data_IF_762401286635
#
_entry.id   IF_762401286635
#
_cell.length_a   1.000
_cell.length_b   1.000
_cell.length_c   1.000
_cell.angle_alpha   90.00
_cell.angle_beta   90.00
_cell.angle_gamma   90.00
#
_symmetry.space_group_name_H-M   'P 1'
#
loop_
_entity.id
_entity.type
_entity.pdbx_description
1 polymer ?
#
# COMPACT_ATOMS: atom_id res chain seq x y z
N UNK A 1 8.89 13.62 11.49
CA UNK A 1 10.31 13.01 11.19
C UNK A 1 11.04 13.09 9.70
N UNK A 2 12.83 13.40 9.68
CA UNK A 2 13.59 13.34 8.98
C UNK A 2 14.28 12.27 8.31
N UNK A 3 14.31 11.68 7.39
CA UNK A 3 15.09 10.48 6.94
C UNK A 3 16.47 11.16 7.06
N UNK A 4 17.33 10.17 7.89
CA UNK A 4 18.91 10.90 8.45
C UNK A 4 20.07 11.19 7.06
N UNK A 5 19.11 9.90 6.07
CA UNK A 5 20.61 9.91 5.13
C UNK A 5 20.12 10.28 3.89
N UNK A 6 18.32 10.70 3.33
CA UNK A 6 18.20 11.44 2.13
C UNK A 6 17.24 12.66 2.39
N UNK A 7 17.60 13.11 3.94
CA UNK A 7 16.60 14.33 4.07
C UNK A 7 15.49 14.62 4.16
N UNK A 8 14.69 13.88 3.64
CA UNK A 8 13.27 13.73 3.38
C UNK A 8 12.54 13.59 4.41
N UNK A 9 11.43 14.61 4.51
CA UNK A 9 10.32 14.50 5.29
C UNK A 9 9.72 13.88 5.47
N UNK A 10 9.10 13.16 6.56
CA UNK A 10 8.21 12.06 6.59
C UNK A 10 7.33 12.14 8.14
N UNK A 11 5.72 11.68 8.24
CA UNK A 11 4.94 11.44 8.96
C UNK A 11 5.04 10.14 9.22
N UNK A 12 5.45 9.79 10.77
CA UNK A 12 4.98 8.46 11.09
C UNK A 12 4.09 8.50 12.55
N UNK A 13 2.93 7.74 12.21
CA UNK A 13 1.78 7.25 12.92
C UNK A 13 1.96 6.41 14.00
N UNK A 14 2.11 5.58 15.05
CA UNK A 14 2.28 4.70 15.54
C UNK A 14 1.23 4.73 16.57
N UNK A 15 0.47 3.34 16.55
CA UNK A 15 -1.54 3.02 16.62
C UNK A 15 -1.45 1.97 17.82
N UNK A 16 -2.42 2.05 18.50
CA UNK A 16 -2.61 0.86 19.22
C UNK A 16 -4.62 0.87 19.23
N UNK A 17 -5.04 0.17 17.81
CA UNK A 17 -5.92 0.68 18.49
C UNK A 17 -6.95 -0.66 19.13
N UNK A 18 -8.45 0.06 19.88
CA UNK A 18 -8.98 -1.00 20.56
C UNK A 18 -9.24 -2.33 20.02
N UNK A 19 -9.60 -3.50 21.08
CA UNK A 19 -10.08 -4.39 20.40
C UNK A 19 -11.41 -5.08 19.85
N UNK A 20 -12.32 -3.97 20.63
CA UNK A 20 -13.68 -3.71 20.21
C UNK A 20 -14.20 -2.86 18.87
N UNK A 21 -14.89 -3.03 17.94
CA UNK A 21 -15.47 -2.56 16.59
C UNK A 21 -15.50 -1.31 16.78
N UNK A 22 -16.53 -1.07 17.72
CA UNK A 22 -17.25 0.34 18.13
C UNK A 22 -16.08 1.24 18.88
N UNK A 23 -15.33 0.74 19.65
CA UNK A 23 -13.69 1.43 20.27
C UNK A 23 -12.88 1.85 19.10
N UNK A 24 -12.79 1.65 18.34
CA UNK A 24 -11.85 1.78 16.72
C UNK A 24 -12.12 2.97 16.33
N UNK A 25 -13.72 3.32 16.30
CA UNK A 25 -14.19 4.03 15.37
C UNK A 25 -13.79 6.03 15.37
N UNK A 26 -13.06 6.56 17.13
CA UNK A 26 -12.91 7.34 16.94
C UNK A 26 -11.41 7.58 16.51
N UNK A 27 -10.49 6.36 16.30
CA UNK A 27 -9.31 6.82 16.11
C UNK A 27 -9.65 6.53 14.43
N UNK A 28 -10.16 5.67 13.92
CA UNK A 28 -10.36 6.11 12.23
C UNK A 28 -11.02 7.26 11.62
N UNK A 29 -11.18 8.11 12.65
CA UNK A 29 -11.89 9.46 12.04
C UNK A 29 -10.91 10.29 12.52
N UNK A 30 -9.75 10.10 13.59
CA UNK A 30 -8.36 10.72 13.50
C UNK A 30 -7.48 10.80 12.59
N UNK A 31 -7.24 9.57 12.00
CA UNK A 31 -7.03 9.10 10.96
C UNK A 31 -7.78 9.83 9.48
N UNK A 32 -8.82 9.55 9.27
CA UNK A 32 -9.67 10.47 8.19
C UNK A 32 -9.17 11.80 8.25
N UNK A 33 -9.37 12.22 9.20
CA UNK A 33 -8.81 13.92 9.55
C UNK A 33 -7.45 14.64 9.21
N UNK A 34 -6.38 13.28 9.41
CA UNK A 34 -4.87 13.54 9.13
C UNK A 34 -4.94 13.27 7.99
N UNK A 35 -5.61 12.06 7.48
CA UNK A 35 -5.05 12.09 5.78
C UNK A 35 -5.70 13.21 5.08
N UNK A 36 -6.51 13.63 5.13
CA UNK A 36 -7.42 14.78 4.52
C UNK A 36 -6.06 16.11 4.54
N UNK A 37 -5.39 15.91 5.35
CA UNK A 37 -4.50 17.73 5.60
C UNK A 37 -2.89 16.99 5.23
N UNK A 38 -2.49 15.57 5.13
CA UNK A 38 -1.14 15.32 4.54
C UNK A 38 -0.70 15.01 3.27
N UNK A 39 -0.35 16.13 2.82
CA UNK A 39 0.73 16.38 1.94
C UNK A 39 1.86 15.89 1.99
N UNK A 40 2.77 14.71 2.95
CA UNK A 40 3.56 14.45 2.41
C UNK A 40 3.99 13.16 2.70
N UNK A 41 4.90 12.01 2.41
CA UNK A 41 5.00 10.92 3.03
C UNK A 41 4.50 10.13 4.27
N UNK A 42 3.93 9.78 4.32
CA UNK A 42 3.14 9.37 5.29
C UNK A 42 2.78 7.34 5.76
N UNK A 43 3.26 7.03 6.72
CA UNK A 43 2.94 5.63 7.02
C UNK A 43 2.24 5.88 8.23
N UNK A 44 1.52 4.89 8.69
CA UNK A 44 0.49 5.00 9.99
C UNK A 44 1.03 3.00 10.57
N UNK A 45 1.56 2.94 11.76
CA UNK A 45 2.10 1.55 12.14
C UNK A 45 1.92 0.99 13.22
N UNK A 46 1.86 -0.06 13.33
CA UNK A 46 1.12 -0.67 14.83
C UNK A 46 0.28 -1.80 14.82
N UNK A 47 -0.64 -2.15 15.99
CA UNK A 47 -1.39 -3.47 16.19
C UNK A 47 -3.00 -2.21 15.98
N UNK A 48 -3.50 -2.78 14.70
CA UNK A 48 -5.10 -2.32 14.31
C UNK A 48 -6.08 -2.95 14.87
N UNK A 49 -5.89 -4.28 16.06
CA UNK A 49 -6.55 -5.19 16.49
C UNK A 49 -7.93 -5.63 15.55
N UNK A 50 -7.32 -5.75 14.65
CA UNK A 50 -8.70 -6.47 13.05
C UNK A 50 -7.72 -6.67 12.01
N UNK A 51 -8.32 -7.89 11.34
CA UNK A 51 -8.26 -8.67 10.27
C UNK A 51 -8.70 -8.26 8.87
N UNK A 52 -7.85 -7.88 7.96
CA UNK A 52 -8.36 -7.43 6.74
C UNK A 52 -9.35 -8.63 5.92
N UNK A 53 -9.13 -9.33 6.06
CA UNK A 53 -9.37 -10.81 5.39
C UNK A 53 -9.43 -12.31 6.17
N UNK A 54 -10.16 -13.29 5.30
CA UNK A 54 -10.14 -14.77 5.93
C UNK A 54 -8.72 -15.12 6.31
N UNK A 55 -7.93 -14.97 5.46
CA UNK A 55 -6.30 -15.58 5.32
C UNK A 55 -5.88 -15.08 6.63
N UNK A 56 -5.97 -13.67 7.25
CA UNK A 56 -5.26 -13.11 8.04
C UNK A 56 -5.71 -13.72 9.63
N UNK A 57 -6.29 -14.68 9.23
CA UNK A 57 -6.79 -15.66 10.46
C UNK A 57 -6.68 -17.23 10.58
N UNK A 58 -6.07 -17.81 11.81
CA UNK A 58 -6.60 -19.46 11.68
C UNK A 58 -7.44 -19.44 13.32
N UNK A 59 -8.26 -20.51 13.28
CA UNK A 59 -8.69 -21.22 14.52
C UNK A 59 -10.16 -19.96 14.86
N UNK A 60 -10.59 -20.65 16.28
CA UNK A 60 -12.17 -19.90 16.70
C UNK A 60 -12.98 -19.62 15.93
N UNK A 61 -14.12 -18.76 15.96
CA UNK A 61 -15.29 -18.44 14.92
C UNK A 61 -14.63 -18.15 13.80
N UNK A 62 -15.41 -18.55 12.90
CA UNK A 62 -15.31 -18.30 11.66
C UNK A 62 -14.83 -16.40 11.21
N UNK A 63 -14.75 -16.54 10.11
CA UNK A 63 -14.21 -14.19 9.70
C UNK A 63 -15.13 -14.20 9.58
N UNK A 64 -16.18 -13.01 10.24
CA UNK A 64 -16.99 -12.49 9.14
C UNK A 64 -16.64 -10.96 8.73
N UNK A 65 -16.95 -10.63 7.33
CA UNK A 65 -16.70 -9.32 6.73
C UNK A 65 -17.20 -8.35 7.09
N UNK A 66 -18.13 -7.99 7.76
CA UNK A 66 -18.74 -7.32 8.89
C UNK A 66 -18.04 -6.69 9.51
N UNK A 67 -16.92 -7.17 10.36
CA UNK A 67 -15.94 -6.99 11.68
C UNK A 67 -14.72 -6.22 11.12
N UNK A 68 -14.36 -6.27 9.74
CA UNK A 68 -13.51 -5.46 8.79
C UNK A 68 -13.93 -4.18 7.85
N UNK A 69 -15.43 -4.21 7.55
CA UNK A 69 -15.14 -2.89 6.75
C UNK A 69 -15.35 -1.80 6.68
N UNK A 70 -15.51 -1.75 8.24
CA UNK A 70 -14.98 0.25 8.81
C UNK A 70 -13.37 -0.21 8.43
N UNK A 71 -12.91 -0.96 8.94
CA UNK A 71 -11.50 -0.80 8.56
C UNK A 71 -10.73 -0.60 7.19
N UNK A 72 -11.56 -1.15 6.27
CA UNK A 72 -11.20 -0.97 5.04
C UNK A 72 -11.60 -0.12 3.99
N UNK A 73 -12.65 0.30 5.10
CA UNK A 73 -13.23 1.91 4.67
C UNK A 73 -12.13 2.81 4.97
N UNK A 74 -11.91 2.64 6.43
CA UNK A 74 -10.92 3.84 6.71
C UNK A 74 -9.49 3.59 5.59
N UNK A 75 -8.87 2.48 5.33
CA UNK A 75 -8.16 2.31 4.65
C UNK A 75 -8.09 2.98 3.24
N UNK A 76 -8.95 2.64 2.62
CA UNK A 76 -9.62 3.22 1.83
C UNK A 76 -9.48 4.96 1.17
N UNK A 77 -10.74 5.37 2.36
CA UNK A 77 -10.46 6.60 2.50
C UNK A 77 -9.14 7.50 3.02
N UNK A 78 -8.34 6.83 3.56
CA UNK A 78 -7.08 8.00 3.84
C UNK A 78 -5.91 7.46 2.62
N UNK A 79 -6.38 6.77 1.71
CA UNK A 79 -5.55 6.32 0.35
C UNK A 79 -4.22 6.02 1.21
N UNK A 80 -4.61 4.67 1.94
CA UNK A 80 -3.30 4.28 2.48
C UNK A 80 -3.08 2.33 2.10
N UNK A 81 -2.46 1.90 1.52
CA UNK A 81 -2.27 0.58 1.21
C UNK A 81 -1.42 0.19 2.04
N UNK A 82 -1.32 -1.29 2.58
CA UNK A 82 -0.53 -2.53 3.20
C UNK A 82 0.75 -2.46 2.47
N UNK A 83 1.93 -2.15 3.21
CA UNK A 83 3.43 -1.80 2.72
C UNK A 83 3.85 -4.00 2.64
N UNK A 84 2.62 -4.78 3.20
CA UNK A 84 2.94 -6.08 3.11
C UNK A 84 4.02 -6.32 3.79
N UNK A 85 4.60 -7.91 4.51
CA UNK A 85 5.48 -8.08 5.59
C UNK A 85 6.73 -8.98 5.04
N UNK A 86 7.33 -9.59 5.46
CA UNK A 86 8.27 -10.86 5.45
C UNK A 86 8.33 -11.19 6.81
N UNK A 87 8.47 -12.38 6.70
CA UNK A 87 8.21 -13.37 7.89
C UNK A 87 7.29 -14.51 8.68
N UNK A 88 6.93 -14.37 9.55
CA UNK A 88 5.65 -14.98 10.14
C UNK A 88 3.81 -14.42 9.37
N UNK A 89 3.36 -15.12 8.92
CA UNK A 89 2.44 -14.57 8.70
C UNK A 89 1.31 -13.70 9.99
N UNK A 90 0.94 -14.48 10.90
CA UNK A 90 0.60 -14.13 11.99
C UNK A 90 1.37 -13.29 12.94
N UNK A 91 0.88 -12.33 13.68
CA UNK A 91 1.65 -11.59 14.43
C UNK A 91 1.02 -11.88 15.90
N UNK A 92 -0.43 -12.38 16.39
CA UNK A 92 -0.98 -12.56 17.83
C UNK A 92 -1.43 -13.56 17.49
N UNK A 93 -1.47 -14.76 18.83
CA UNK A 93 -1.77 -15.72 18.83
C UNK A 93 -2.64 -15.59 20.48
N UNK A 94 -3.89 -16.11 20.59
CA UNK A 94 -4.18 -16.34 22.00
C UNK A 94 -3.17 -17.45 22.95
N UNK A 95 -1.95 -18.07 22.66
CA UNK A 95 -1.10 -18.93 23.48
C UNK A 95 -1.79 -20.24 23.87
N UNK A 96 -3.13 -20.68 23.36
CA UNK A 96 -3.80 -22.20 23.71
C UNK A 96 -3.53 -23.39 23.29
N UNK A 97 -3.87 -24.17 23.75
CA UNK A 97 -2.92 -25.24 23.12
C UNK A 97 -3.95 -25.82 22.06
N UNK A 98 -3.76 -27.24 21.52
CA UNK A 98 -4.31 -28.00 20.67
C UNK A 98 -5.96 -27.34 20.46
N UNK A 99 -6.72 -27.86 19.71
CA UNK A 99 -7.94 -27.04 19.82
C UNK A 99 -8.61 -26.11 19.79
N UNK A 100 -7.95 -25.38 20.30
CA UNK A 100 -8.52 -23.96 21.09
C UNK A 100 -7.08 -22.68 20.80
N UNK A 101 -6.34 -22.80 20.11
CA UNK A 101 -5.36 -22.25 19.68
C UNK A 101 -6.02 -21.29 18.21
N UNK A 102 -5.54 -19.85 18.53
CA UNK A 102 -6.31 -19.04 17.28
C UNK A 102 -4.65 -17.62 17.06
N UNK A 103 -4.78 -17.54 15.97
CA UNK A 103 -3.58 -17.06 15.27
C UNK A 103 -4.04 -16.08 14.60
N UNK A 104 -3.98 -14.60 14.47
CA UNK A 104 -4.27 -13.64 13.79
C UNK A 104 -3.41 -12.62 12.94
N UNK A 105 -3.50 -11.83 11.72
CA UNK A 105 -2.54 -10.87 11.72
C UNK A 105 -3.27 -9.31 11.43
N UNK A 106 -2.63 -9.05 12.96
CA UNK A 106 -3.36 -7.73 13.88
C UNK A 106 -2.05 -6.30 13.45
N UNK A 107 -1.02 -6.64 13.68
CA UNK A 107 -0.01 -5.65 12.93
C UNK A 107 0.24 -5.54 11.88
N UNK A 108 0.33 -4.27 11.38
CA UNK A 108 0.91 -4.04 9.71
C UNK A 108 1.70 -2.63 9.89
N UNK A 109 1.84 -2.33 8.45
CA UNK A 109 2.04 -0.63 8.36
C UNK A 109 1.61 -0.85 7.17
N UNK A 110 0.76 0.27 7.34
CA UNK A 110 -0.13 1.32 5.72
C UNK A 110 0.55 2.66 5.94
N UNK A 111 0.57 2.83 4.56
CA UNK A 111 1.56 3.89 3.80
C UNK A 111 0.63 4.84 3.06
N UNK A 112 0.69 5.91 2.41
CA UNK A 112 0.24 6.68 1.31
C UNK A 112 1.22 6.71 -0.03
N UNK A 113 0.48 6.89 -0.92
CA UNK A 113 1.01 6.73 -2.63
C UNK A 113 2.83 7.71 -2.75
N UNK A 114 2.47 8.94 -1.79
CA UNK A 114 3.67 9.94 -1.31
C UNK A 114 4.95 8.61 -0.55
N UNK A 115 4.57 8.28 0.78
CA UNK A 115 5.56 7.36 0.99
C UNK A 115 6.09 6.22 0.38
N UNK A 116 5.45 5.67 -0.95
CA UNK A 116 5.86 4.87 -1.81
C UNK A 116 6.65 5.27 -2.68
N UNK A 117 6.38 6.19 -3.07
CA UNK A 117 6.83 6.77 -4.37
C UNK A 117 8.72 7.22 -3.22
N UNK A 118 9.00 8.14 -1.92
CA UNK A 118 10.03 8.90 -1.33
C UNK A 118 10.65 7.70 -0.80
N UNK A 119 10.05 6.25 -0.12
CA UNK A 119 11.17 5.38 -0.13
C UNK A 119 10.65 3.92 -0.49
N UNK A 120 10.53 3.76 -1.99
CA UNK A 120 10.48 2.34 -2.46
C UNK A 120 11.10 0.96 -2.47
N UNK A 121 12.14 1.42 -1.59
CA UNK A 121 12.88 0.33 -0.45
C UNK A 121 12.31 -0.59 1.00
N UNK A 122 11.17 0.52 1.29
CA UNK A 122 10.56 -0.01 2.59
C UNK A 122 11.13 -1.44 2.80
N UNK A 123 10.78 -2.27 3.63
CA UNK A 123 10.60 -3.31 4.09
C UNK A 123 9.56 -3.51 5.77
N UNK A 124 8.49 -4.47 5.30
CA UNK A 124 8.55 -4.70 6.95
C UNK A 124 8.50 -5.96 7.27
N UNK A 125 8.93 -6.47 8.19
CA UNK A 125 9.24 -7.76 8.72
C UNK A 125 8.26 -8.13 10.38
N UNK A 126 7.93 -9.13 10.51
CA UNK A 126 7.56 -10.11 11.66
C UNK A 126 8.25 -10.76 12.10
N UNK A 127 9.02 -10.15 13.18
CA UNK A 127 10.16 -11.01 13.81
C UNK A 127 9.29 -11.93 15.47
N UNK A 128 10.59 -12.84 15.71
CA UNK A 128 9.76 -14.31 16.56
C UNK A 128 9.63 -13.58 18.22
N UNK A 129 8.44 -13.65 18.36
CA UNK A 129 8.49 -13.69 19.71
C UNK A 129 8.57 -14.47 20.92
N UNK A 130 9.24 -14.50 21.99
CA UNK A 130 9.87 -15.14 22.84
C UNK A 130 8.94 -15.30 24.27
N UNK A 131 8.18 -14.26 24.23
CA UNK A 131 7.60 -13.66 25.71
C UNK A 131 6.24 -12.98 25.70
N UNK A 132 5.75 -12.19 24.38
CA UNK A 132 4.60 -11.83 24.40
C UNK A 132 3.39 -12.69 22.97
N UNK A 133 2.22 -12.19 23.09
CA UNK A 133 1.59 -12.60 22.54
C UNK A 133 1.42 -12.11 21.22
N UNK A 134 1.87 -11.25 21.40
CA UNK A 134 2.37 -10.46 19.51
C UNK A 134 3.89 -10.85 19.34
N UNK A 135 4.04 -10.88 18.21
CA UNK A 135 5.20 -10.75 17.16
C UNK A 135 6.01 -9.36 17.19
N UNK A 136 6.85 -9.03 17.58
CA UNK A 136 7.82 -7.52 17.01
C UNK A 136 7.65 -7.07 15.56
N UNK A 137 6.83 -5.82 15.22
CA UNK A 137 7.27 -5.75 13.73
C UNK A 137 8.82 -4.76 13.31
N UNK A 138 9.11 -4.64 12.60
CA UNK A 138 10.30 -4.30 12.04
C UNK A 138 9.83 -3.31 10.73
N UNK A 139 10.31 -1.64 10.91
CA UNK A 139 10.16 -1.27 9.72
C UNK A 139 11.54 -0.53 9.37
N UNK A 140 12.11 -1.12 8.12
CA UNK A 140 12.94 -0.29 7.92
C UNK A 140 13.16 0.23 6.22
N UNK A 141 13.45 1.31 6.59
CA UNK A 141 13.71 2.22 5.39
C UNK A 141 15.09 2.07 4.64
N UNK A 142 15.36 1.63 3.50
CA UNK A 142 16.65 1.44 2.56
C UNK A 142 16.98 2.20 1.96
N UNK A 143 17.78 3.32 1.49
CA UNK A 143 18.57 3.79 0.51
C UNK A 143 18.61 2.68 -0.69
N UNK A 144 17.62 3.03 -2.08
CA UNK A 144 17.63 2.09 -2.80
C UNK A 144 18.18 3.18 -3.36
N UNK A 145 20.05 3.01 -4.09
CA UNK A 145 20.47 3.91 -5.19
C UNK A 145 19.76 3.37 -6.27
N UNK A 146 18.98 4.24 -7.29
CA UNK A 146 18.33 4.01 -8.34
C UNK A 146 18.64 3.70 -9.78
N UNK A 147 19.54 2.65 -9.52
CA UNK A 147 20.40 2.24 -10.10
C UNK A 147 19.96 1.17 -11.23
N UNK A 148 18.45 1.09 -11.60
CA UNK A 148 17.38 0.15 -12.05
C UNK A 148 16.95 0.72 -13.24
N UNK A 149 16.95 0.43 -14.83
CA UNK A 149 16.21 0.78 -16.37
C UNK A 149 14.81 0.70 -15.52
N UNK A 150 14.09 1.68 -15.28
CA UNK A 150 12.36 1.97 -15.39
C UNK A 150 11.58 1.45 -16.75
N UNK A 151 10.79 0.51 -16.86
CA UNK A 151 10.31 0.47 -18.38
C UNK A 151 8.88 0.85 -18.27
N UNK A 152 8.31 1.34 -19.12
CA UNK A 152 6.98 2.06 -19.53
C UNK A 152 5.77 0.40 -19.01
N UNK A 153 5.12 0.88 -18.12
CA UNK A 153 4.37 0.01 -17.45
C UNK A 153 2.36 0.58 -18.33
N UNK A 154 1.78 0.33 -18.85
CA UNK A 154 0.41 0.18 -18.92
C UNK A 154 0.00 -0.12 -17.79
N UNK A 155 -0.82 0.68 -17.57
CA UNK A 155 -1.93 0.07 -16.63
C UNK A 155 -3.38 0.40 -17.20
N UNK A 156 -4.15 -1.29 -17.21
CA UNK A 156 -5.70 -1.32 -17.79
C UNK A 156 -6.53 0.02 -16.97
N UNK A 157 -6.57 0.11 -16.04
CA UNK A 157 -7.55 1.14 -15.98
C UNK A 157 -7.41 2.54 -16.81
N UNK A 158 -6.25 2.88 -17.00
CA UNK A 158 -5.73 3.90 -18.22
C UNK A 158 -7.00 3.96 -19.43
N UNK A 159 -7.90 2.67 -19.41
CA UNK A 159 -8.54 3.06 -21.14
C UNK A 159 -9.93 2.99 -20.55
N UNK A 160 -10.26 3.19 -19.04
CA UNK A 160 -11.66 4.11 -18.93
C UNK A 160 -11.31 5.54 -18.38
N UNK A 161 -9.73 6.12 -18.52
CA UNK A 161 -10.42 7.35 -17.99
C UNK A 161 -10.52 8.01 -19.57
N UNK A 162 -11.76 9.26 -19.80
CA UNK A 162 -11.55 9.92 -20.83
C UNK A 162 -10.89 10.71 -21.43
N UNK A 163 -9.77 11.07 -20.99
CA UNK A 163 -8.39 11.63 -21.43
C UNK A 163 -7.64 10.54 -22.49
N UNK A 164 -7.84 9.45 -22.24
CA UNK A 164 -6.40 8.40 -22.78
C UNK A 164 -7.22 8.14 -24.15
N UNK A 165 -8.03 8.18 -25.01
CA UNK A 165 -8.35 8.12 -26.46
C UNK A 165 -7.77 8.96 -26.92
N UNK A 166 -8.61 10.45 -26.68
CA UNK A 166 -7.89 11.60 -26.95
C UNK A 166 -6.45 11.59 -27.41
N UNK A 167 -5.60 11.12 -26.49
CA UNK A 167 -4.03 11.46 -25.99
C UNK A 167 -3.78 9.94 -27.05
N UNK A 168 -4.27 8.61 -27.29
CA UNK A 168 -3.73 8.28 -28.28
C UNK A 168 -4.21 8.52 -29.72
N UNK A 169 -5.06 9.14 -29.67
CA UNK A 169 -5.57 8.78 -31.18
C UNK A 169 -4.38 10.44 -31.66
N UNK A 170 -4.45 11.65 -31.10
CA UNK A 170 -3.15 12.32 -31.00
C UNK A 170 -1.73 12.24 -31.83
N UNK A 171 -1.52 10.88 -30.72
CA UNK A 171 0.01 10.37 -30.93
C UNK A 171 -0.13 9.72 -32.46
N UNK A 172 -1.24 8.50 -32.36
CA UNK A 172 -1.35 8.05 -33.64
C UNK A 172 -1.59 8.42 -34.62
N UNK A 173 -1.90 9.84 -34.89
CA UNK A 173 -2.16 10.26 -36.26
C UNK A 173 -0.97 11.22 -36.85
N UNK A 174 0.00 10.99 -36.21
CA UNK A 174 1.42 11.72 -36.48
C UNK A 174 1.63 10.66 -37.86
N UNK A 175 2.49 11.48 -38.45
CA UNK A 175 2.78 10.89 -39.94
C UNK A 175 4.17 10.24 -39.71
N UNK A 176 4.52 8.84 -39.83
CA UNK A 176 5.38 8.27 -39.91
C UNK A 176 5.34 7.25 -41.04
N UNK A 177 7.03 7.54 -41.13
CA UNK A 177 7.17 6.60 -42.46
C UNK A 177 7.82 5.36 -42.17
N UNK A 178 8.26 4.25 -43.23
CA UNK A 178 8.27 2.64 -43.46
C UNK A 178 7.18 2.09 -43.51
N UNK A 179 7.44 0.59 -43.57
CA UNK A 179 6.44 0.00 -43.92
C UNK A 179 5.63 -0.52 -42.39
N UNK A 180 4.51 -1.23 -42.87
CA UNK A 180 3.68 -1.45 -41.49
C UNK A 180 3.79 -1.92 -40.07
N UNK A 181 4.79 -2.79 -39.82
CA UNK A 181 4.65 -3.13 -38.95
C UNK A 181 6.06 -2.05 -38.04
N UNK A 182 6.63 -1.47 -38.64
CA UNK A 182 7.37 -0.23 -38.91
C UNK A 182 6.95 1.10 -38.15
N UNK A 183 5.99 1.55 -38.81
CA UNK A 183 4.88 2.74 -38.83
C UNK A 183 4.12 1.99 -37.19
N UNK A 184 3.61 0.76 -36.99
CA UNK A 184 3.48 0.25 -35.85
C UNK A 184 4.26 0.44 -34.52
N UNK A 185 5.15 -0.48 -34.86
CA UNK A 185 6.14 -0.02 -33.90
C UNK A 185 6.79 1.13 -33.01
N UNK A 186 6.75 2.16 -33.75
CA UNK A 186 7.05 3.64 -33.94
C UNK A 186 6.17 3.99 -32.86
N UNK A 187 4.90 3.97 -33.33
CA UNK A 187 3.64 4.47 -32.93
C UNK A 187 3.48 4.24 -31.32
N UNK A 188 3.80 2.65 -31.55
CA UNK A 188 3.63 1.98 -29.74
C UNK A 188 5.01 2.90 -28.84
N UNK A 189 6.09 3.06 -29.38
CA UNK A 189 7.23 3.64 -28.81
C UNK A 189 6.83 5.17 -28.53
N UNK A 190 6.30 5.94 -29.25
CA UNK A 190 6.06 7.27 -29.19
C UNK A 190 4.93 7.45 -28.26
N UNK A 191 4.18 6.10 -28.35
CA UNK A 191 2.83 6.64 -27.19
C UNK A 191 3.55 6.53 -25.77
N UNK A 192 4.65 5.68 -25.85
CA UNK A 192 5.15 5.70 -23.86
C UNK A 192 5.17 6.81 -23.06
N UNK A 193 5.81 7.58 -24.20
CA UNK A 193 6.33 9.23 -23.09
C UNK A 193 5.56 9.86 -22.72
N UNK A 194 4.26 9.82 -24.22
CA UNK A 194 3.16 10.47 -23.57
C UNK A 194 1.90 10.41 -22.28
N UNK A 195 1.79 9.28 -22.30
CA UNK A 195 1.30 8.24 -21.78
C UNK A 195 1.74 8.43 -20.45
N UNK A 196 2.87 8.19 -20.37
CA UNK A 196 3.82 8.26 -18.73
C UNK A 196 3.92 9.55 -18.22
N UNK A 197 3.32 10.76 -19.15
CA UNK A 197 3.41 11.67 -18.61
C UNK A 197 1.58 12.12 -17.93
N UNK A 198 1.09 12.07 -19.05
CA UNK A 198 -0.37 12.44 -18.68
C UNK A 198 -0.54 11.21 -17.38
N UNK A 199 0.13 10.08 -17.31
CA UNK A 199 -0.69 9.49 -16.48
C UNK A 199 -0.09 9.96 -14.91
N UNK A 200 0.80 10.99 -14.38
CA UNK A 200 1.32 11.33 -13.05
C UNK A 200 0.55 12.65 -13.00
N UNK A 201 -0.30 13.50 -14.13
CA UNK A 201 -1.22 14.69 -13.52
C UNK A 201 -2.78 14.34 -13.27
N UNK A 202 -2.62 12.91 -13.94
CA UNK A 202 -4.28 12.10 -13.39
C UNK A 202 -4.36 11.83 -11.53
#
# INVERSE_FOLDING_TARGET
MTHTENGKMFHLTIIYAKCKPLLRRPLWEVLNQKSSSCNVPWCVIGDFNVIASVEEKIGGIPYQMSKSIEFLSMTKDCGLVDLGYYGPKYTWSNGRGQCSIMWKRLDRGLANDQWLETFPAVTVSHLASAGSNHNPMLLELHIKQDNGKKYFKFLNCWVDNPGFLPLVSKVCNRKVEGNVMWKFHQKLKTLSHPLSHWSRQE
#
